data_IF_046698495503
#
_entry.id   IF_046698495503
#
_cell.length_a   1.000
_cell.length_b   1.000
_cell.length_c   1.000
_cell.angle_alpha   90.00
_cell.angle_beta   90.00
_cell.angle_gamma   90.00
#
_symmetry.space_group_name_H-M   'P 1'
#
loop_
_entity.id
_entity.type
_entity.pdbx_description
1 polymer ?
#
# COMPACT_ATOMS: atom_id res chain seq x y z
N UNK A 1 2.57 -11.05 1.60
CA UNK A 1 2.08 -9.51 1.25
C UNK A 1 3.41 -8.58 2.30
N UNK A 2 3.65 -7.67 1.52
CA UNK A 2 4.63 -6.69 2.69
C UNK A 2 3.92 -5.76 3.22
N UNK A 3 4.14 -5.71 4.57
CA UNK A 3 3.53 -4.86 5.46
C UNK A 3 3.66 -2.98 5.56
N UNK A 4 3.36 -2.31 5.32
CA UNK A 4 3.45 -0.96 5.17
C UNK A 4 2.46 0.03 5.56
N UNK A 5 1.73 0.15 7.56
CA UNK A 5 1.47 1.13 8.06
C UNK A 5 1.46 2.16 7.44
N UNK A 6 -0.16 2.60 6.63
CA UNK A 6 -0.43 4.01 5.83
C UNK A 6 0.69 5.15 6.45
N UNK A 7 0.65 5.08 7.66
CA UNK A 7 0.87 6.55 8.64
C UNK A 7 2.72 6.70 8.53
N UNK A 8 3.26 5.37 8.11
CA UNK A 8 4.71 5.74 7.77
C UNK A 8 5.04 6.89 6.38
N UNK A 9 3.84 6.88 5.81
CA UNK A 9 4.27 7.95 4.89
C UNK A 9 4.16 9.46 4.54
N UNK A 10 3.17 9.21 6.06
CA UNK A 10 3.08 10.80 6.86
C UNK A 10 4.26 11.21 7.65
N UNK A 11 4.66 12.74 8.08
CA UNK A 11 5.35 13.13 8.87
C UNK A 11 4.19 13.60 10.29
N UNK A 12 4.68 14.13 11.43
CA UNK A 12 3.74 14.30 12.67
C UNK A 12 2.51 15.48 12.25
N UNK A 13 2.94 16.40 11.48
CA UNK A 13 2.24 17.08 10.96
C UNK A 13 1.18 16.86 9.76
N UNK A 14 1.41 15.55 9.50
CA UNK A 14 0.06 14.82 8.40
C UNK A 14 0.30 15.20 7.11
N UNK A 15 1.58 16.35 6.75
CA UNK A 15 2.27 16.24 5.99
C UNK A 15 2.77 15.21 5.05
N UNK A 16 2.30 14.58 3.81
CA UNK A 16 3.24 13.45 3.07
C UNK A 16 5.06 13.71 3.25
N UNK A 17 5.49 12.49 3.66
CA UNK A 17 6.81 12.97 3.26
C UNK A 17 7.70 12.94 2.17
N UNK A 18 8.65 13.59 2.03
CA UNK A 18 9.72 13.62 0.44
C UNK A 18 9.38 12.49 -0.24
N UNK A 19 9.40 12.59 -1.47
CA UNK A 19 9.76 11.72 -2.50
C UNK A 19 11.29 10.82 -2.60
N UNK A 20 11.80 11.59 -1.83
CA UNK A 20 13.41 10.16 -1.33
C UNK A 20 12.73 9.50 -0.30
N UNK A 21 12.50 9.81 1.01
CA UNK A 21 12.18 9.21 1.94
C UNK A 21 10.79 7.69 1.21
N UNK A 22 9.90 8.24 0.81
CA UNK A 22 8.83 7.62 0.30
C UNK A 22 9.62 6.44 -0.63
N UNK A 23 9.99 6.94 -1.62
CA UNK A 23 10.58 5.78 -2.60
C UNK A 23 12.00 4.98 -1.53
N UNK A 24 12.55 5.51 -0.49
CA UNK A 24 13.25 4.41 0.55
C UNK A 24 12.39 3.36 1.16
N UNK A 25 11.41 3.96 1.57
CA UNK A 25 10.03 3.28 2.76
C UNK A 25 9.97 1.84 1.61
N UNK A 26 9.22 2.63 0.45
CA UNK A 26 8.49 1.69 -0.57
C UNK A 26 9.92 0.07 -0.70
N UNK A 27 10.99 0.73 -1.54
CA UNK A 27 11.58 -0.43 -2.22
C UNK A 27 12.23 -0.94 -0.89
N UNK A 28 12.77 -0.33 -0.13
CA UNK A 28 13.33 -1.24 1.15
C UNK A 28 12.60 -2.46 1.59
N UNK A 29 11.00 -2.83 1.06
CA UNK A 29 10.03 -3.63 1.26
C UNK A 29 10.37 -4.37 -0.44
N UNK A 30 10.78 -4.19 -1.33
CA UNK A 30 10.50 -4.87 -2.70
C UNK A 30 9.38 -4.08 -3.36
N UNK A 31 8.72 -2.81 -2.55
CA UNK A 31 7.75 -2.56 -3.45
C UNK A 31 8.36 -1.54 -4.50
N UNK A 32 8.26 -1.86 -6.02
CA UNK A 32 9.29 -1.08 -6.83
C UNK A 32 8.34 -0.69 -8.44
N UNK A 33 8.78 0.27 -9.20
CA UNK A 33 7.41 0.40 -10.25
C UNK A 33 7.47 -0.46 -11.11
N UNK A 34 8.47 -1.07 -11.52
CA UNK A 34 8.45 -2.41 -12.52
C UNK A 34 7.47 -3.77 -12.01
N UNK A 35 7.00 -3.58 -11.03
CA UNK A 35 6.17 -4.44 -10.44
C UNK A 35 4.39 -4.17 -11.07
N UNK A 36 3.42 -5.00 -10.94
CA UNK A 36 2.06 -4.25 -10.28
C UNK A 36 1.88 -4.54 -9.05
N UNK A 37 1.46 -3.39 -8.19
CA UNK A 37 1.36 -3.16 -7.02
C UNK A 37 -0.37 -3.27 -6.53
N UNK A 38 -1.09 -4.18 -6.06
CA UNK A 38 -2.14 -3.91 -4.83
C UNK A 38 -2.17 -3.59 -3.41
N UNK A 39 -2.53 -1.87 -3.05
CA UNK A 39 -2.85 -1.78 -1.73
C UNK A 39 -4.21 -2.20 -1.38
N UNK A 40 -4.36 -2.82 -0.12
CA UNK A 40 -5.29 -3.36 0.61
C UNK A 40 -5.05 -3.21 2.25
N UNK A 41 -6.25 -2.77 2.77
CA UNK A 41 -6.56 -2.69 4.13
C UNK A 41 -7.33 -3.35 4.85
N UNK A 42 -8.49 -2.84 5.53
CA UNK A 42 -9.56 -3.63 5.98
C UNK A 42 -10.73 -3.01 4.95
N UNK A 43 -10.72 -2.00 4.52
CA UNK A 43 -12.45 -1.74 3.76
C UNK A 43 -11.37 -0.49 2.27
N UNK A 44 -10.74 -1.07 1.86
CA UNK A 44 -10.14 0.33 1.17
C UNK A 44 -9.72 1.90 1.13
N UNK A 45 -10.19 2.48 2.81
CA UNK A 45 -9.76 3.46 3.00
C UNK A 45 -8.46 4.00 3.14
N UNK A 46 -7.37 3.17 4.28
CA UNK A 46 -6.36 3.46 4.45
C UNK A 46 -5.21 2.79 3.23
N UNK A 47 -5.58 1.92 2.28
CA UNK A 47 -4.72 1.23 1.01
C UNK A 47 -4.94 2.76 0.11
N UNK A 48 -6.45 3.16 -0.24
CA UNK A 48 -6.23 4.13 -1.04
C UNK A 48 -5.65 5.92 -0.81
N UNK A 49 -4.84 5.89 0.68
CA UNK A 49 -3.79 6.82 0.79
C UNK A 49 -2.42 6.57 0.23
N UNK A 50 -2.05 5.07 0.22
CA UNK A 50 -0.98 4.14 0.25
C UNK A 50 -1.29 4.22 -1.41
N UNK A 51 -1.91 3.75 -1.83
CA UNK A 51 -2.22 4.36 -3.55
C UNK A 51 -2.13 5.03 -3.77
N UNK A 52 -2.51 6.26 -3.36
CA UNK A 52 -2.23 8.03 -4.06
C UNK A 52 -0.60 8.01 -3.84
N UNK A 53 -0.10 7.85 -3.18
CA UNK A 53 1.22 7.87 -2.65
C UNK A 53 2.24 7.40 -3.94
N UNK A 54 1.49 5.91 -3.99
CA UNK A 54 2.73 5.07 -5.07
C UNK A 54 2.52 5.42 -6.50
N UNK A 55 1.43 5.76 -6.53
CA UNK A 55 0.53 6.02 -8.07
C UNK A 55 0.92 7.62 -8.41
N UNK A 56 1.11 8.13 -7.54
CA UNK A 56 1.07 9.65 -7.90
C UNK A 56 2.37 10.65 -7.15
N UNK A 57 2.73 10.65 -5.96
CA UNK A 57 3.55 10.88 -5.78
C UNK A 57 4.80 10.33 -6.09
N UNK A 58 5.52 9.08 -6.13
CA UNK A 58 6.24 8.23 -6.90
C UNK A 58 5.78 7.86 -8.39
N UNK A 59 4.66 8.29 -9.01
CA UNK A 59 4.75 7.95 -10.89
C UNK A 59 4.25 6.27 -10.78
N UNK A 60 4.78 5.53 -9.76
CA UNK A 60 4.40 4.36 -10.34
C UNK A 60 3.32 3.56 -11.59
N UNK A 61 3.36 3.36 -12.41
CA UNK A 61 2.78 2.78 -13.77
C UNK A 61 1.05 2.34 -13.21
N UNK A 62 1.61 0.84 -12.44
CA UNK A 62 1.02 -0.28 -12.36
C UNK A 62 0.40 -0.38 -10.58
N UNK A 63 -0.54 0.75 -10.10
CA UNK A 63 -0.78 0.44 -9.32
C UNK A 63 -2.53 0.46 -8.94
N UNK A 64 -3.21 -0.61 -8.26
CA UNK A 64 -4.75 -0.41 -7.81
C UNK A 64 -4.69 -0.69 -6.14
N UNK A 65 -5.91 -0.04 -6.00
CA UNK A 65 -6.71 -0.42 -4.69
C UNK A 65 -7.59 -1.67 -5.10
N UNK A 66 -7.26 -2.37 -4.14
CA UNK A 66 -8.19 -3.25 -3.48
C UNK A 66 -9.35 -3.25 -2.37
N UNK A 67 -10.39 -2.32 -2.88
CA UNK A 67 -11.58 -2.19 -1.46
C UNK A 67 -12.06 -2.80 -1.26
N UNK A 68 -12.39 -4.29 -1.52
CA UNK A 68 -12.91 -5.21 -0.81
C UNK A 68 -12.12 -5.39 0.51
N UNK A 69 -10.74 -5.67 0.29
CA UNK A 69 -9.44 -5.74 0.94
C UNK A 69 -9.91 -6.60 2.11
N UNK A 70 -9.16 -6.75 3.42
CA UNK A 70 -9.47 -8.10 4.18
C UNK A 70 -10.82 -8.61 4.76
N UNK A 71 -11.56 -7.45 5.18
CA UNK A 71 -12.83 -7.69 4.96
C UNK A 71 -13.72 -8.39 4.18
N UNK A 72 -13.35 -8.32 2.51
CA UNK A 72 -13.87 -9.50 1.70
C UNK A 72 -12.84 -10.67 1.56
N UNK A 73 -11.35 -10.56 1.66
CA UNK A 73 -10.48 -11.66 1.47
C UNK A 73 -10.81 -12.45 2.90
N UNK A 74 -10.78 -12.39 3.98
CA UNK A 74 -10.37 -12.91 5.31
C UNK A 74 -11.84 -13.47 5.55
N UNK A 75 -12.99 -12.98 4.64
CA UNK A 75 -14.11 -14.39 4.64
C UNK A 75 -14.73 -14.51 3.55
N UNK A 76 -13.50 -14.69 2.19
CA UNK A 76 -14.06 -15.29 1.33
C UNK A 76 -13.80 -17.03 1.26
N UNK A 77 -14.47 -17.96 0.78
CA UNK A 77 -14.06 -19.41 0.90
C UNK A 77 -13.27 -19.52 0.05
N UNK A 78 -12.10 -20.39 0.93
CA UNK A 78 -10.68 -20.97 0.60
C UNK A 78 -10.17 -19.87 0.07
N UNK A 79 -10.00 -18.69 0.36
CA UNK A 79 -8.98 -17.76 0.16
C UNK A 79 -7.59 -18.07 0.91
N UNK A 80 -6.27 -18.36 0.29
CA UNK A 80 -5.14 -18.44 1.29
C UNK A 80 -4.89 -17.24 1.76
N UNK A 81 -4.33 -18.03 3.08
CA UNK A 81 -4.02 -16.89 4.38
C UNK A 81 -2.63 -17.27 4.78
N UNK A 82 -1.77 -16.78 4.89
CA UNK A 82 -0.56 -16.66 4.95
C UNK A 82 -0.12 -15.99 6.64
N UNK A 83 -0.04 -17.05 8.06
CA UNK A 83 0.11 -16.33 9.13
C UNK A 83 1.82 -15.93 9.37
N UNK A 84 2.37 -15.03 10.21
CA UNK A 84 3.69 -14.78 10.54
C UNK A 84 4.25 -15.96 11.48
#
# INVERSE_FOLDING_TARGET
>A
AANIPWALAVRDDGTFKTRAELEALYRARGVVPEKEIITYCRIGERSSHSWFVLRYLLGYPNVRNYDGSWTEWGNQIRSPIERP
#
